data_IF_871900278900
#
_entry.id   IF_871900278900
#
_cell.length_a   1.000
_cell.length_b   1.000
_cell.length_c   1.000
_cell.angle_alpha   90.00
_cell.angle_beta   90.00
_cell.angle_gamma   90.00
#
_symmetry.space_group_name_H-M   'P 1'
#
loop_
_entity.id
_entity.type
_entity.pdbx_description
1 polymer ?
#
# COMPACT_ATOMS: atom_id res chain seq x y z
N UNK A 1 0.32 -8.78 59.98
CA UNK A 1 0.60 -7.53 59.00
C UNK A 1 1.12 -7.81 57.74
N UNK A 2 0.12 -7.68 57.10
CA UNK A 2 -0.05 -7.05 55.73
C UNK A 2 1.64 -7.43 54.58
N UNK A 3 1.31 -8.14 53.50
CA UNK A 3 2.63 -7.95 52.59
C UNK A 3 2.16 -6.86 51.86
N UNK A 4 2.93 -6.53 51.04
CA UNK A 4 2.99 -5.99 49.48
C UNK A 4 3.14 -6.03 48.22
N UNK A 5 2.62 -6.72 47.90
CA UNK A 5 2.58 -7.28 46.57
C UNK A 5 2.21 -5.96 45.44
N UNK A 6 3.31 -5.76 44.11
CA UNK A 6 2.88 -5.45 43.05
C UNK A 6 1.64 -4.54 42.61
N UNK A 7 1.97 -3.79 42.08
CA UNK A 7 1.71 -2.88 40.80
C UNK A 7 1.87 -1.66 40.02
N UNK A 8 2.97 -1.77 39.82
CA UNK A 8 3.52 -0.22 38.51
C UNK A 8 2.66 -0.49 37.35
N UNK A 9 1.19 -0.52 37.03
CA UNK A 9 0.73 -0.35 35.80
C UNK A 9 0.95 0.86 35.22
N UNK A 10 1.99 1.16 34.62
CA UNK A 10 1.89 2.56 33.68
C UNK A 10 1.10 2.35 32.68
N UNK A 11 0.39 3.11 32.74
CA UNK A 11 -0.86 2.88 32.09
C UNK A 11 -0.78 3.84 31.07
N UNK A 12 -0.90 2.66 29.59
CA UNK A 12 -0.82 3.15 28.31
C UNK A 12 -1.38 4.34 28.19
N UNK A 13 -0.50 5.51 27.40
CA UNK A 13 -1.42 6.70 27.52
C UNK A 13 -2.40 6.64 26.97
N UNK A 14 -3.65 7.46 27.37
CA UNK A 14 -4.95 7.79 26.46
C UNK A 14 -4.61 8.24 25.12
N UNK A 15 -5.41 7.21 23.91
CA UNK A 15 -4.86 7.87 22.68
C UNK A 15 -5.40 9.35 22.23
N UNK A 16 -4.54 10.48 21.78
CA UNK A 16 -5.08 11.30 21.87
C UNK A 16 -5.20 11.56 20.02
N UNK A 17 -6.03 11.98 19.93
CA UNK A 17 -6.57 12.26 18.57
C UNK A 17 -5.87 13.37 18.02
N UNK A 18 -5.28 14.18 18.41
CA UNK A 18 -4.88 15.45 17.97
C UNK A 18 -3.51 15.59 17.56
N UNK A 19 -3.07 14.26 18.51
CA UNK A 19 -1.57 13.85 18.31
C UNK A 19 -1.59 12.77 18.02
N UNK A 20 -1.91 12.18 16.50
CA UNK A 20 -2.08 11.01 16.08
C UNK A 20 -2.44 11.17 14.56
N UNK A 21 -1.29 10.15 13.85
CA UNK A 21 -1.42 10.04 12.11
C UNK A 21 -1.73 8.73 12.03
N UNK A 22 -2.75 8.82 11.10
CA UNK A 22 -3.33 7.66 10.48
C UNK A 22 -3.21 6.91 9.41
N UNK A 23 -2.01 5.94 9.43
CA UNK A 23 -1.31 5.06 8.32
C UNK A 23 -3.13 3.87 7.99
N UNK A 24 -2.70 4.35 6.83
CA UNK A 24 -3.67 3.31 6.34
C UNK A 24 -2.56 2.27 5.54
N UNK A 25 -2.24 1.14 5.77
CA UNK A 25 -1.97 -0.30 5.24
C UNK A 25 -2.84 -1.11 4.47
N UNK A 26 -2.11 -0.95 2.89
CA UNK A 26 -2.93 -1.69 2.15
C UNK A 26 -2.42 -3.25 1.64
N UNK A 27 -2.70 -3.88 2.28
CA UNK A 27 -2.19 -5.75 2.48
C UNK A 27 -3.35 -6.25 3.10
N UNK A 28 -2.94 -7.78 3.06
CA UNK A 28 -3.88 -9.02 3.27
C UNK A 28 -3.70 -9.06 5.30
N UNK A 29 -4.40 -9.70 5.43
CA UNK A 29 -4.41 -10.19 7.19
C UNK A 29 -3.38 -11.56 7.81
N UNK A 30 -2.18 -11.72 6.76
CA UNK A 30 -1.46 -11.95 6.95
C UNK A 30 -0.62 -11.70 7.93
N UNK A 31 -0.12 -10.91 7.45
CA UNK A 31 0.48 -9.82 8.50
C UNK A 31 -0.15 -8.76 9.32
N UNK A 32 -0.30 -8.77 10.52
CA UNK A 32 -0.56 -7.35 11.37
C UNK A 32 0.67 -6.32 11.88
N UNK A 33 0.10 -5.87 10.93
CA UNK A 33 1.16 -4.41 10.61
C UNK A 33 1.08 -3.19 12.06
N UNK A 34 -0.23 -3.50 12.75
CA UNK A 34 -0.12 -2.92 14.05
C UNK A 34 0.52 -3.30 15.03
N UNK A 35 1.07 -5.07 15.01
CA UNK A 35 2.03 -4.80 15.99
C UNK A 35 3.41 -4.38 15.35
N UNK A 36 3.54 -4.15 14.52
CA UNK A 36 5.28 -3.68 14.20
C UNK A 36 5.09 -1.64 14.14
N UNK A 37 4.11 -1.27 14.04
CA UNK A 37 4.25 0.22 14.24
C UNK A 37 3.75 0.49 16.20
N UNK A 38 3.67 -0.59 16.59
CA UNK A 38 3.39 -0.25 18.45
C UNK A 38 4.41 0.25 19.30
N UNK A 39 3.90 1.21 19.71
CA UNK A 39 4.81 2.30 20.33
C UNK A 39 5.86 2.72 19.44
N UNK A 40 5.66 2.86 18.14
CA UNK A 40 6.22 3.93 17.53
C UNK A 40 5.61 5.14 17.50
N UNK A 41 6.35 6.31 17.62
CA UNK A 41 5.99 7.75 17.66
C UNK A 41 6.71 9.09 16.25
N UNK A 42 5.86 9.36 16.16
CA UNK A 42 6.59 10.52 14.71
C UNK A 42 6.95 11.63 15.67
N UNK A 43 7.85 12.25 15.48
CA UNK A 43 8.86 13.35 16.11
C UNK A 43 8.56 13.17 17.83
N UNK A 44 8.76 12.05 18.46
CA UNK A 44 8.70 11.08 19.67
C UNK A 44 7.34 11.38 20.73
N UNK A 45 6.35 12.15 19.76
CA UNK A 45 4.68 12.23 20.63
C UNK A 45 3.56 12.46 19.73
N UNK A 46 3.70 12.00 18.04
CA UNK A 46 2.57 12.01 17.76
C UNK A 46 2.40 10.14 17.42
N UNK A 47 1.47 9.61 17.99
CA UNK A 47 1.12 8.16 17.85
C UNK A 47 0.85 8.08 15.98
N UNK A 48 1.08 6.31 15.85
CA UNK A 48 0.64 6.16 15.00
C UNK A 48 -0.82 5.16 15.13
N UNK A 49 -1.63 5.63 14.49
CA UNK A 49 -2.83 4.76 14.24
C UNK A 49 -2.65 4.17 13.15
N UNK A 50 -2.33 2.71 13.17
CA UNK A 50 -2.90 1.73 11.36
C UNK A 50 -4.07 1.79 11.67
N UNK A 51 -4.46 1.63 10.24
CA UNK A 51 -6.01 0.95 9.93
C UNK A 51 -5.67 -0.21 8.47
N UNK A 52 -6.00 -1.08 8.60
CA UNK A 52 -5.56 -2.70 7.63
C UNK A 52 -6.35 -3.06 7.12
N UNK A 53 -6.57 -2.77 5.71
CA UNK A 53 -7.53 -3.72 4.95
C UNK A 53 -7.14 -4.01 3.45
N UNK A 54 -7.47 -4.89 2.72
CA UNK A 54 -7.04 -5.36 1.32
C UNK A 54 -8.00 -4.30 0.21
N UNK A 55 -7.67 -3.73 -0.86
CA UNK A 55 -8.29 -3.03 -1.55
C UNK A 55 -9.62 -3.33 -1.86
N UNK A 56 -10.29 -4.38 -2.20
CA UNK A 56 -11.59 -4.67 -2.43
C UNK A 56 -12.56 -4.78 -0.78
N UNK A 57 -12.29 -4.33 0.39
CA UNK A 57 -12.76 -3.65 1.39
C UNK A 57 -12.62 -2.24 1.27
N UNK A 58 -11.85 -1.54 0.27
CA UNK A 58 -12.23 -0.25 0.27
C UNK A 58 -12.68 0.13 -0.47
N UNK A 59 -13.66 1.78 -0.42
CA UNK A 59 -14.01 2.83 -1.53
C UNK A 59 -13.09 4.18 -0.98
N UNK A 60 -13.20 5.05 -1.88
CA UNK A 60 -12.43 6.25 -1.64
C UNK A 60 -13.71 7.70 -2.17
N UNK A 61 -13.61 8.52 -1.54
CA UNK A 61 -13.87 9.89 -2.45
C UNK A 61 -12.80 10.69 -1.59
N UNK A 62 -12.56 11.73 -2.88
CA UNK A 62 -11.81 12.78 -2.67
C UNK A 62 -11.99 13.96 -3.27
N UNK A 63 -11.81 15.37 -2.23
CA UNK A 63 -12.57 16.00 -3.18
C UNK A 63 -10.98 17.49 -3.01
N UNK A 64 -11.10 18.58 -3.87
CA UNK A 64 -10.08 19.50 -3.52
C UNK A 64 -9.85 20.17 -2.49
N UNK A 65 -10.99 20.18 -1.68
CA UNK A 65 -10.86 21.06 0.20
C UNK A 65 -10.57 20.10 0.76
N UNK A 66 -11.56 18.66 0.70
CA UNK A 66 -11.24 17.92 2.30
C UNK A 66 -10.10 17.00 2.23
N UNK A 67 -9.67 17.03 0.88
CA UNK A 67 -8.67 15.24 0.62
C UNK A 67 -9.45 14.20 0.30
N UNK A 68 -8.22 13.24 0.24
CA UNK A 68 -9.48 11.76 0.40
C UNK A 68 -10.15 11.33 2.28
N UNK A 69 -11.01 10.83 1.72
CA UNK A 69 -11.92 10.30 2.53
C UNK A 69 -11.75 8.99 2.36
N UNK A 70 -11.85 7.66 3.58
CA UNK A 70 -11.76 5.95 2.69
C UNK A 70 -13.19 5.82 3.62
N UNK A 71 -13.38 4.77 3.20
CA UNK A 71 -14.62 3.95 3.63
C UNK A 71 -14.25 2.38 3.91
N UNK A 72 -14.11 1.81 4.95
CA UNK A 72 -13.89 0.47 5.21
C UNK A 72 -14.85 -0.30 5.20
N UNK A 73 -15.04 -1.19 4.68
CA UNK A 73 -15.93 -2.35 4.96
C UNK A 73 -15.73 -3.74 5.48
N UNK A 74 -16.01 -3.51 6.81
CA UNK A 74 -15.55 -5.02 7.54
C UNK A 74 -17.00 -5.42 7.99
N UNK A 75 -16.91 -6.88 7.95
CA UNK A 75 -17.91 -8.26 8.31
C UNK A 75 -17.73 -8.19 10.01
N UNK A 76 -19.04 -7.71 10.28
CA UNK A 76 -18.63 -8.24 12.72
C UNK A 76 -19.96 -8.79 12.26
N UNK A 77 -19.78 -10.60 12.77
CA UNK A 77 -20.95 -10.81 13.14
C UNK A 77 -21.75 -11.23 11.92
N UNK A 78 -21.69 -11.40 10.40
CA UNK A 78 -22.30 -11.22 9.53
C UNK A 78 -23.16 -10.12 9.08
N UNK A 79 -22.75 -8.89 9.76
CA UNK A 79 -23.26 -7.44 9.25
C UNK A 79 -21.96 -6.83 9.18
N UNK A 80 -22.12 -6.45 7.59
CA UNK A 80 -21.25 -5.01 7.01
C UNK A 80 -21.43 -4.00 7.91
N UNK A 81 -20.07 -3.47 8.51
CA UNK A 81 -20.22 -2.06 9.30
C UNK A 81 -18.85 -1.34 8.63
N UNK A 82 -19.94 -0.26 8.08
CA UNK A 82 -18.55 0.55 7.24
C UNK A 82 -18.33 1.58 8.05
N UNK A 83 -16.50 1.95 8.23
CA UNK A 83 -16.00 3.35 9.02
C UNK A 83 -15.53 3.78 8.07
N UNK A 84 -15.43 5.07 7.95
CA UNK A 84 -14.63 5.94 7.33
C UNK A 84 -13.90 6.90 8.07
N UNK A 85 -12.47 7.39 7.86
CA UNK A 85 -11.38 8.11 8.43
C UNK A 85 -10.62 8.52 7.11
N UNK A 86 -10.07 9.72 7.28
CA UNK A 86 -9.08 10.66 6.60
C UNK A 86 -7.42 9.80 6.72
N UNK A 87 -6.48 8.66 6.19
CA UNK A 87 -5.48 8.59 5.71
C UNK A 87 -4.36 9.55 5.67
N UNK A 88 -3.56 9.99 6.55
CA UNK A 88 -2.30 10.99 7.03
C UNK A 88 -1.41 10.31 5.46
N UNK A 89 -0.85 8.69 5.40
CA UNK A 89 -0.04 8.13 4.67
C UNK A 89 -0.73 6.97 4.40
N UNK A 90 -0.19 6.42 3.11
CA UNK A 90 -0.97 5.21 2.65
C UNK A 90 0.28 4.49 2.17
N UNK A 91 0.68 2.86 3.04
CA UNK A 91 1.40 2.10 2.72
C UNK A 91 0.57 0.86 1.91
N UNK A 92 1.39 0.39 0.35
CA UNK A 92 0.99 -0.48 -0.51
C UNK A 92 1.11 -1.55 -0.92
N UNK A 93 0.93 -2.55 -0.02
CA UNK A 93 1.67 -3.96 -0.04
C UNK A 93 0.67 -4.87 -1.20
N UNK A 94 -0.24 -4.78 -1.76
CA UNK A 94 -0.87 -5.16 -2.15
C UNK A 94 -1.09 -4.99 -4.19
N UNK A 95 -0.96 -6.07 -5.18
CA UNK A 95 -1.08 -5.39 -6.47
C UNK A 95 -2.12 -4.82 -6.66
N UNK A 96 -2.31 -3.53 -7.16
CA UNK A 96 -3.31 -2.68 -8.01
C UNK A 96 -4.45 -3.94 -8.48
N UNK A 97 -3.62 -4.50 -9.80
CA UNK A 97 -3.88 -5.23 -10.82
C UNK A 97 -3.88 -7.13 -9.79
N UNK A 98 -5.80 -8.01 -10.02
CA UNK A 98 -4.95 -8.80 -9.95
C UNK A 98 -6.60 -10.01 -10.75
N UNK A 99 -6.34 -10.98 -10.91
CA UNK A 99 -7.35 -11.93 -11.76
C UNK A 99 -8.80 -11.01 -11.83
N UNK A 100 -8.93 -10.65 -12.86
CA UNK A 100 -9.99 -9.57 -12.99
C UNK A 100 -10.43 -8.24 -11.97
N UNK A 101 -9.98 -8.04 -11.18
CA UNK A 101 -9.88 -7.09 -10.14
C UNK A 101 -8.90 -5.65 -10.71
N UNK A 102 -9.25 -4.12 -10.82
CA UNK A 102 -8.85 -3.48 -11.58
C UNK A 102 -9.15 -2.17 -10.04
N UNK A 103 -8.06 -2.31 -9.49
CA UNK A 103 -7.84 -1.29 -8.23
C UNK A 103 -7.41 0.07 -8.25
N UNK A 104 -7.52 0.35 -9.62
CA UNK A 104 -6.91 1.69 -10.10
C UNK A 104 -7.55 3.03 -9.85
N UNK A 105 -8.56 2.81 -9.61
CA UNK A 105 -9.69 4.03 -8.92
C UNK A 105 -9.47 4.39 -7.82
N UNK A 106 -8.72 3.70 -6.59
CA UNK A 106 -8.44 3.72 -5.61
C UNK A 106 -7.24 4.76 -5.36
N UNK A 107 -6.47 4.31 -6.29
CA UNK A 107 -5.19 4.84 -6.21
C UNK A 107 -5.05 5.93 -6.96
N UNK A 108 -6.31 6.82 -8.07
CA UNK A 108 -6.59 8.00 -8.70
C UNK A 108 -7.32 8.41 -7.72
N UNK A 109 -8.41 7.60 -6.34
CA UNK A 109 -8.49 8.82 -5.47
C UNK A 109 -7.78 9.45 -4.34
N UNK A 110 -6.38 8.42 -4.02
CA UNK A 110 -5.26 8.82 -2.74
C UNK A 110 -4.69 10.10 -3.67
N UNK A 111 -4.42 9.75 -4.92
CA UNK A 111 -4.07 10.83 -5.55
C UNK A 111 -4.39 12.00 -5.82
N UNK A 112 -5.70 12.22 -6.58
CA UNK A 112 -6.18 13.26 -5.93
C UNK A 112 -6.16 14.18 -4.70
N UNK A 113 -6.72 13.33 -3.45
CA UNK A 113 -6.66 13.86 -2.72
C UNK A 113 -5.47 14.55 -2.20
N UNK A 114 -4.54 13.61 -2.67
CA UNK A 114 -2.70 14.40 -2.48
C UNK A 114 -2.11 13.46 -1.01
N UNK A 115 -2.82 12.09 -0.62
CA UNK A 115 -2.32 11.35 -0.09
C UNK A 115 -0.63 10.81 -0.35
N UNK A 116 0.60 11.15 0.67
CA UNK A 116 1.66 10.41 0.61
C UNK A 116 1.13 9.27 0.73
N UNK A 117 2.41 8.38 0.01
CA UNK A 117 2.43 7.19 -0.17
C UNK A 117 3.82 6.82 -0.12
N UNK A 118 3.87 4.80 -0.03
CA UNK A 118 5.34 4.04 0.13
C UNK A 118 4.90 3.10 -1.05
N UNK A 119 5.06 2.49 -1.90
CA UNK A 119 6.02 2.87 -3.16
C UNK A 119 5.15 4.39 -3.49
N UNK A 120 5.71 5.24 -4.24
CA UNK A 120 4.91 6.58 -4.37
C UNK A 120 3.74 6.24 -5.61
N UNK A 121 2.75 6.46 -5.42
CA UNK A 121 1.48 6.89 -6.06
C UNK A 121 1.44 7.03 -7.36
N UNK A 122 2.94 7.76 -7.84
CA UNK A 122 3.15 7.73 -9.34
C UNK A 122 4.18 6.59 -9.49
N UNK A 123 4.76 5.58 -9.00
CA UNK A 123 5.59 4.67 -9.15
C UNK A 123 4.79 3.57 -9.21
N UNK A 124 3.83 3.43 -8.22
CA UNK A 124 2.54 2.63 -8.38
C UNK A 124 1.80 2.22 -9.71
N UNK A 125 1.42 3.35 -10.04
CA UNK A 125 0.57 3.26 -11.56
C UNK A 125 1.38 3.44 -12.78
N UNK A 126 2.86 3.39 -12.72
CA UNK A 126 3.58 2.95 -13.76
C UNK A 126 3.85 1.66 -13.45
N UNK A 127 4.32 0.99 -12.55
CA UNK A 127 4.08 -0.54 -11.97
C UNK A 127 3.38 -1.31 -12.99
N UNK A 128 1.84 -0.58 -13.31
CA UNK A 128 0.53 -1.46 -13.97
C UNK A 128 1.01 -2.29 -15.20
N UNK A 129 2.28 -2.33 -15.90
CA UNK A 129 2.61 -2.61 -16.87
C UNK A 129 3.76 -3.39 -16.92
N UNK A 130 3.92 -4.77 -16.80
CA UNK A 130 5.27 -5.37 -16.69
C UNK A 130 6.25 -5.32 -17.88
N UNK A 131 5.66 -5.08 -19.12
CA UNK A 131 6.54 -4.72 -20.46
C UNK A 131 7.04 -3.15 -20.10
N UNK A 132 6.20 -2.79 -19.69
CA UNK A 132 6.83 -1.10 -19.24
C UNK A 132 7.56 -1.13 -18.06
N UNK A 133 7.37 -1.52 -16.92
CA UNK A 133 8.54 -1.53 -16.19
C UNK A 133 9.77 -2.20 -16.75
N UNK A 134 9.64 -3.31 -17.61
CA UNK A 134 10.83 -3.85 -18.07
C UNK A 134 11.98 -2.95 -19.11
N UNK A 135 10.76 -1.89 -20.16
CA UNK A 135 11.66 -0.89 -21.03
C UNK A 135 12.66 0.10 -20.21
N UNK A 136 12.46 -0.01 -18.36
CA UNK A 136 12.89 1.01 -17.70
C UNK A 136 14.19 -0.16 -17.38
N UNK A 137 14.36 -1.31 -17.12
CA UNK A 137 15.08 -2.39 -17.30
C UNK A 137 15.98 -2.30 -18.18
N UNK A 138 15.85 -2.10 -19.47
CA UNK A 138 16.52 -2.40 -20.52
C UNK A 138 17.24 -0.97 -20.71
N UNK A 139 16.74 -0.14 -20.84
CA UNK A 139 17.16 1.56 -20.41
C UNK A 139 18.76 1.82 -19.29
N UNK A 140 18.52 0.98 -17.84
CA UNK A 140 19.52 0.90 -17.18
C UNK A 140 20.48 -0.53 -17.92
N UNK A 141 20.39 -1.25 -18.62
CA UNK A 141 20.64 -2.16 -19.15
C UNK A 141 22.01 -1.62 -20.14
N UNK A 142 21.20 -0.23 -21.31
CA UNK A 142 21.76 0.45 -22.45
C UNK A 142 22.69 1.18 -21.85
N UNK A 143 22.71 1.62 -20.49
CA UNK A 143 23.54 2.93 -19.81
C UNK A 143 24.80 1.95 -19.41
N UNK A 144 24.71 1.03 -18.68
CA UNK A 144 25.39 0.45 -17.44
C UNK A 144 26.53 -0.91 -18.65
N UNK A 145 25.86 -1.19 -19.76
CA UNK A 145 26.17 -2.07 -20.24
C UNK A 145 25.72 -3.62 -19.59
N UNK A 146 26.09 -5.00 -20.99
CA UNK A 146 25.08 -6.13 -20.22
C UNK A 146 26.08 -6.86 -19.39
N UNK A 147 27.51 -6.33 -19.05
CA UNK A 147 28.59 -7.16 -18.06
C UNK A 147 28.33 -6.63 -16.82
N UNK A 148 27.73 -5.29 -16.68
CA UNK A 148 27.34 -4.69 -15.53
C UNK A 148 25.82 -5.19 -15.19
N UNK A 149 24.87 -5.43 -15.71
CA UNK A 149 23.58 -5.19 -15.60
C UNK A 149 23.28 -6.16 -16.64
N UNK A 150 23.20 -7.85 -16.09
CA UNK A 150 22.95 -8.67 -17.12
C UNK A 150 21.55 -8.99 -17.25
N UNK A 151 20.41 -8.27 -18.11
CA UNK A 151 19.44 -8.56 -17.95
C UNK A 151 18.96 -9.42 -18.88
N UNK A 152 17.79 -10.52 -18.76
CA UNK A 152 17.23 -11.76 -19.87
C UNK A 152 16.86 -10.73 -21.09
N UNK A 153 17.30 -11.65 -22.35
CA UNK A 153 16.83 -11.49 -23.34
C UNK A 153 15.36 -11.39 -23.33
N UNK A 154 14.80 -10.43 -24.10
CA UNK A 154 12.63 -10.91 -23.63
C UNK A 154 12.62 -10.33 -24.96
N UNK A 155 12.07 -10.52 -25.76
CA UNK A 155 10.31 -9.96 -26.63
C UNK A 155 9.21 -9.78 -26.47
N UNK A 156 9.13 -8.49 -26.70
CA UNK A 156 7.82 -8.08 -26.54
C UNK A 156 6.76 -7.92 -27.70
N UNK A 157 5.87 -8.97 -27.84
CA UNK A 157 4.82 -8.35 -28.67
C UNK A 157 3.60 -7.96 -28.72
N UNK A 158 3.00 -6.91 -29.18
CA UNK A 158 2.12 -6.37 -28.98
C UNK A 158 0.76 -7.37 -28.57
N UNK A 159 0.52 -8.14 -29.94
CA UNK A 159 -0.46 -8.96 -29.59
C UNK A 159 -0.12 -10.60 -30.42
N UNK A 160 -1.03 -11.46 -30.64
CA UNK A 160 -0.52 -12.43 -30.49
C UNK A 160 0.05 -12.69 -32.30
N UNK A 161 -0.75 -12.03 -33.34
CA UNK A 161 -0.28 -12.08 -34.45
C UNK A 161 1.25 -11.50 -34.85
N UNK A 162 2.10 -10.89 -34.04
CA UNK A 162 3.72 -10.86 -33.91
C UNK A 162 4.40 -12.17 -33.36
N UNK A 163 3.74 -13.01 -33.27
CA UNK A 163 4.50 -14.18 -32.58
C UNK A 163 4.66 -15.75 -33.63
N UNK A 164 5.30 -14.84 -34.63
CA UNK A 164 5.70 -15.92 -35.54
C UNK A 164 6.57 -17.14 -35.09
N UNK A 165 7.76 -16.84 -34.23
CA UNK A 165 8.68 -17.74 -34.12
C UNK A 165 9.27 -17.21 -33.08
N UNK A 166 10.03 -17.92 -32.33
CA UNK A 166 10.56 -18.40 -31.22
C UNK A 166 12.15 -18.34 -31.35
N UNK A 167 13.35 -17.97 -31.65
CA UNK A 167 15.04 -18.46 -31.38
C UNK A 167 15.11 -19.17 -31.02
N UNK A 168 15.15 -19.16 -30.27
CA UNK A 168 15.10 -20.30 -29.25
C UNK A 168 14.05 -20.99 -28.22
N UNK A 169 14.19 -22.41 -28.60
CA UNK A 169 12.96 -23.49 -27.63
C UNK A 169 13.72 -24.09 -25.90
N UNK A 170 12.48 -24.49 -25.52
CA UNK A 170 13.38 -24.45 -24.10
C UNK A 170 13.72 -25.91 -23.85
#
# INVERSE_FOLDING_TARGET
NVGAAVTGATGRPVFNKDRCFTLLVIDDQNTDWSKYFRGRRLHGDFDIRVEQAEFKELSVTASSEIGTTVSMGVYRNGTKVVRSFKPDFVLIRQNLRDAGEDNKNLLLGFKFGGVPSINSLHAVYNFQDKPWVFAHLLQIQRRLGKENFPLIDQTYYPNFREMLSAPRFP
#
